data_IF_715033193040
#
_entry.id   IF_715033193040
#
_cell.length_a   1.000
_cell.length_b   1.000
_cell.length_c   1.000
_cell.angle_alpha   90.00
_cell.angle_beta   90.00
_cell.angle_gamma   90.00
#
_symmetry.space_group_name_H-M   'P 1'
#
loop_
_entity.id
_entity.type
_entity.pdbx_description
1 polymer ?
#
# COMPACT_ATOMS: atom_id res chain seq x y z
N UNK A 1 2.80 5.38 13.07
CA UNK A 1 1.54 5.12 12.78
C UNK A 1 1.06 6.40 12.44
N UNK A 2 1.34 7.64 12.48
CA UNK A 2 0.76 8.90 11.75
C UNK A 2 1.14 8.87 9.79
N UNK A 3 2.16 7.97 10.08
CA UNK A 3 1.94 8.20 8.29
C UNK A 3 1.62 7.07 7.65
N UNK A 4 0.84 6.03 8.29
CA UNK A 4 -0.08 5.03 8.38
C UNK A 4 -1.40 5.52 8.03
N UNK A 5 -2.04 6.23 9.12
CA UNK A 5 -3.29 6.60 9.39
C UNK A 5 -3.38 7.84 7.94
N UNK A 6 -2.19 8.88 7.49
CA UNK A 6 -2.52 9.32 6.75
C UNK A 6 -2.84 8.17 5.09
N UNK A 7 -2.03 7.37 5.03
CA UNK A 7 -2.27 6.42 4.10
C UNK A 7 -3.56 6.02 3.69
N UNK A 8 -3.85 5.45 4.92
CA UNK A 8 -5.58 4.90 5.25
C UNK A 8 -6.64 5.86 4.32
N UNK A 9 -6.42 7.35 5.12
CA UNK A 9 -7.09 7.99 5.25
C UNK A 9 -7.45 8.84 3.41
N UNK A 10 -6.61 8.94 2.65
CA UNK A 10 -6.36 9.18 0.86
C UNK A 10 -6.55 7.81 0.26
N UNK A 11 -6.35 6.42 1.12
CA UNK A 11 -6.81 5.14 0.16
C UNK A 11 -8.50 4.84 0.36
N UNK A 12 -9.14 5.73 1.53
CA UNK A 12 -9.98 5.62 1.98
C UNK A 12 -11.58 5.29 0.72
N UNK A 13 -12.22 4.17 0.58
CA UNK A 13 -12.97 3.72 -0.67
C UNK A 13 -14.05 2.76 0.35
N UNK A 14 -15.03 2.45 -0.18
CA UNK A 14 -15.94 1.30 0.20
C UNK A 14 -15.62 0.05 -0.37
N UNK A 15 -15.26 -0.09 -1.79
CA UNK A 15 -14.90 -1.15 -2.60
C UNK A 15 -13.38 -1.15 -3.29
N UNK A 16 -12.75 -2.14 -3.26
CA UNK A 16 -11.48 -2.20 -3.86
C UNK A 16 -11.03 -1.51 -5.61
N UNK A 17 -12.01 -1.63 -6.03
CA UNK A 17 -12.65 -0.60 -7.25
C UNK A 17 -12.42 0.74 -7.36
N UNK A 18 -12.74 1.54 -5.97
CA UNK A 18 -13.08 2.37 -6.02
C UNK A 18 -11.64 3.10 -4.79
N UNK A 19 -11.38 2.49 -4.11
CA UNK A 19 -9.89 2.53 -3.72
C UNK A 19 -8.73 2.70 -5.07
N UNK A 20 -8.97 1.75 -5.86
CA UNK A 20 -8.42 2.22 -6.93
C UNK A 20 -7.90 2.93 -8.00
N UNK A 21 -9.42 3.39 -7.98
CA UNK A 21 -9.91 4.66 -8.71
C UNK A 21 -9.41 6.06 -7.91
N UNK A 22 -9.57 6.08 -6.89
CA UNK A 22 -8.77 7.24 -5.99
C UNK A 22 -6.93 7.36 -6.28
N UNK A 23 -6.48 5.85 -5.86
CA UNK A 23 -5.03 5.82 -6.49
C UNK A 23 -4.88 6.46 -7.56
N UNK A 24 -5.62 5.83 -9.01
CA UNK A 24 -5.36 6.27 -10.10
C UNK A 24 -5.10 7.70 -10.70
N UNK A 25 -6.16 8.37 -9.65
CA UNK A 25 -6.34 10.10 -10.13
C UNK A 25 -4.72 10.29 -9.76
N UNK A 26 -3.98 10.28 -8.78
CA UNK A 26 -2.25 10.36 -8.74
C UNK A 26 -1.59 9.56 -9.69
N UNK A 27 -1.43 8.76 -9.86
CA UNK A 27 -0.84 7.70 -10.78
C UNK A 27 -1.46 7.85 -12.60
N UNK A 28 -2.05 8.42 -12.71
CA UNK A 28 -2.46 8.86 -14.57
C UNK A 28 -1.61 10.23 -14.27
N UNK A 29 -1.41 10.86 -12.96
CA UNK A 29 -0.64 12.33 -13.34
C UNK A 29 0.91 12.21 -13.51
N UNK A 30 1.34 11.47 -12.89
CA UNK A 30 2.77 10.93 -12.77
C UNK A 30 2.81 9.48 -11.87
N UNK A 31 3.63 8.94 -11.95
CA UNK A 31 3.98 7.37 -10.96
C UNK A 31 4.94 7.58 -10.20
N UNK A 32 5.41 8.95 -10.52
CA UNK A 32 6.33 9.63 -8.93
C UNK A 32 5.33 10.45 -8.36
N UNK A 33 4.48 11.03 -8.39
CA UNK A 33 3.44 11.19 -7.64
C UNK A 33 2.54 10.20 -6.46
N UNK A 34 2.23 9.60 -7.32
CA UNK A 34 1.58 7.99 -6.63
C UNK A 34 2.38 7.78 -5.44
N UNK A 35 4.09 7.79 -5.53
CA UNK A 35 4.82 6.81 -5.18
C UNK A 35 4.86 7.91 -3.51
N UNK A 36 4.88 9.36 -4.07
CA UNK A 36 5.15 10.08 -3.22
C UNK A 36 3.69 10.44 -1.82
N UNK A 37 2.80 9.55 -1.95
CA UNK A 37 1.55 9.51 -1.37
C UNK A 37 1.92 8.39 -0.77
N UNK A 38 2.99 7.29 -0.96
CA UNK A 38 3.04 6.21 0.26
C UNK A 38 4.25 6.37 1.05
N UNK A 39 4.21 7.78 1.96
CA UNK A 39 4.98 7.76 2.92
C UNK A 39 5.66 7.03 3.84
N UNK A 40 4.88 6.14 4.17
CA UNK A 40 5.68 4.78 4.86
C UNK A 40 6.22 3.83 4.36
N UNK A 41 6.34 3.54 2.73
CA UNK A 41 7.85 2.59 1.86
C UNK A 41 9.01 3.63 1.75
N UNK A 42 8.96 4.93 2.22
CA UNK A 42 9.67 5.97 1.92
C UNK A 42 10.70 5.48 3.78
N UNK A 43 9.77 5.56 4.33
CA UNK A 43 9.93 5.02 5.81
C UNK A 43 10.34 3.99 6.25
N UNK A 44 10.46 2.85 5.55
CA UNK A 44 10.75 1.65 5.73
C UNK A 44 12.22 1.24 4.90
N UNK A 45 12.04 2.28 4.21
CA UNK A 45 13.86 2.06 3.52
C UNK A 45 14.49 2.84 4.45
N UNK A 46 14.20 4.18 5.23
CA UNK A 46 14.67 4.37 6.02
C UNK A 46 15.51 3.57 7.32
N UNK A 47 14.30 3.06 7.74
CA UNK A 47 14.40 2.47 9.12
C UNK A 47 15.42 1.43 8.77
N UNK A 48 15.01 0.49 7.78
CA UNK A 48 16.49 -0.75 7.66
C UNK A 48 17.67 -0.27 7.20
N UNK A 49 17.74 0.57 6.68
CA UNK A 49 19.00 1.81 6.81
C UNK A 49 19.49 2.03 8.46
N UNK A 50 18.96 2.33 8.81
CA UNK A 50 19.32 3.11 10.22
C UNK A 50 19.34 1.98 11.57
N UNK A 51 18.69 0.33 11.39
CA UNK A 51 18.88 -0.20 11.79
C UNK A 51 20.01 -1.64 11.23
N UNK A 52 20.98 -1.07 10.71
CA UNK A 52 21.89 -1.95 9.84
C UNK A 52 21.25 -3.07 9.31
N UNK A 53 19.75 -3.28 8.43
CA UNK A 53 19.61 -3.94 7.77
C UNK A 53 18.89 -4.99 8.90
N UNK A 54 18.55 -4.72 9.83
CA UNK A 54 17.74 -5.37 11.07
C UNK A 54 17.19 -6.64 10.27
N UNK A 55 16.86 -8.40 10.12
CA UNK A 55 15.80 -8.57 9.94
C UNK A 55 14.56 -8.09 9.42
N UNK A 56 14.07 -7.87 10.60
CA UNK A 56 12.64 -7.45 11.17
C UNK A 56 12.33 -6.41 10.06
N UNK A 57 13.37 -5.39 9.90
CA UNK A 57 13.41 -4.13 9.34
C UNK A 57 13.62 -4.27 7.59
N UNK A 58 14.20 -5.19 7.52
CA UNK A 58 13.97 -6.01 5.72
C UNK A 58 12.53 -6.47 5.58
N UNK A 59 11.77 -7.10 6.75
CA UNK A 59 10.70 -7.79 6.73
C UNK A 59 9.57 -6.69 6.27
N UNK A 60 9.89 -5.40 7.03
CA UNK A 60 9.42 -4.14 6.73
C UNK A 60 8.70 -3.42 5.83
N UNK A 61 10.38 -3.71 5.49
CA UNK A 61 10.82 -3.03 4.10
C UNK A 61 10.24 -3.54 2.62
N UNK A 62 10.25 -5.03 2.96
CA UNK A 62 9.35 -6.07 1.94
C UNK A 62 8.07 -5.96 1.95
N UNK A 63 7.19 -6.24 3.10
CA UNK A 63 5.98 -5.92 2.85
C UNK A 63 5.41 -4.88 2.33
N UNK A 64 5.99 -3.38 2.68
CA UNK A 64 5.77 -2.18 2.14
C UNK A 64 6.17 -2.11 0.79
N UNK A 65 7.31 -3.01 0.11
CA UNK A 65 7.32 -2.88 -1.19
C UNK A 65 6.34 -3.98 -2.11
N UNK A 66 6.15 -4.93 -1.46
CA UNK A 66 4.68 -5.90 -2.10
C UNK A 66 3.85 -5.05 -2.12
N UNK A 67 3.57 -4.63 -1.05
CA UNK A 67 2.17 -3.23 -1.15
C UNK A 67 2.24 -2.28 -2.13
N UNK A 68 3.36 -1.90 -2.38
CA UNK A 68 3.17 -0.65 -3.02
C UNK A 68 3.06 -1.05 -4.83
N UNK A 69 4.08 -2.34 -4.74
CA UNK A 69 3.93 -3.11 -6.32
C UNK A 69 2.41 -3.76 -6.69
N UNK A 70 2.00 -4.28 -5.79
CA UNK A 70 0.53 -4.86 -5.88
C UNK A 70 -0.41 -3.74 -6.73
N UNK A 71 -0.42 -2.38 -5.69
CA UNK A 71 -0.98 -1.29 -6.33
C UNK A 71 -1.16 -1.21 -7.60
N UNK A 72 0.66 -0.83 -8.04
CA UNK A 72 0.92 -0.35 -9.23
C UNK A 72 0.55 -1.52 -10.04
N UNK A 73 0.88 -2.82 -9.81
CA UNK A 73 0.24 -3.56 -11.26
C UNK A 73 -1.15 -3.67 -10.93
N UNK A 74 -2.19 -3.57 -10.31
CA UNK A 74 -3.73 -3.50 -10.16
C UNK A 74 -4.33 -2.57 -10.88
N UNK A 75 -3.44 -1.01 -10.40
CA UNK A 75 -3.53 0.23 -11.26
C UNK A 75 -3.50 -0.03 -12.89
N UNK A 76 -2.80 -0.67 -13.30
CA UNK A 76 -2.35 -1.00 -14.82
C UNK A 76 -3.12 -1.90 -15.19
N UNK A 77 -3.17 -2.72 -14.71
CA UNK A 77 -4.14 -3.93 -15.31
C UNK A 77 -5.68 -3.43 -15.20
N UNK A 78 -6.43 -2.86 -14.15
CA UNK A 78 -7.47 -2.16 -14.33
C UNK A 78 -7.63 -0.95 -15.63
N UNK A 79 -6.98 -0.30 -15.27
CA UNK A 79 -7.34 1.26 -16.08
C UNK A 79 -6.39 1.13 -17.36
N UNK A 80 -5.33 0.70 -17.23
CA UNK A 80 -4.35 1.29 -18.38
C UNK A 80 -4.73 0.09 -19.44
N UNK A 81 -4.42 -1.10 -19.04
CA UNK A 81 -4.80 -2.62 -19.83
C UNK A 81 -6.07 -2.52 -19.88
N UNK A 82 -7.17 -2.35 -19.08
CA UNK A 82 -8.46 -3.34 -18.75
C UNK A 82 -9.05 -4.24 -19.31
N UNK A 83 -7.79 -5.41 -18.29
CA UNK A 83 -8.05 -6.57 -18.30
C UNK A 83 -8.74 -7.43 -17.49
N UNK A 84 -9.93 -7.48 -17.47
CA UNK A 84 -10.43 -7.59 -16.12
C UNK A 84 -11.17 -9.35 -16.54
N UNK A 85 -10.46 -10.05 -15.61
CA UNK A 85 -10.86 -11.76 -15.78
C UNK A 85 -12.66 -11.41 -14.68
N UNK A 86 -12.97 -12.34 -14.83
CA UNK A 86 -13.93 -12.57 -14.17
C UNK A 86 -13.93 -12.32 -12.43
N UNK A 87 -12.96 -13.29 -12.29
CA UNK A 87 -12.33 -12.96 -10.57
C UNK A 87 -11.91 -12.08 -10.04
N UNK A 88 -10.89 -11.09 -10.92
CA UNK A 88 -10.43 -10.00 -10.04
C UNK A 88 -12.07 -8.77 -10.66
N UNK A 89 -12.96 -8.87 -11.59
CA UNK A 89 -14.05 -7.98 -11.24
C UNK A 89 -15.07 -8.34 -10.27
N UNK A 90 -14.90 -9.43 -9.54
CA UNK A 90 -15.35 -9.68 -8.16
C UNK A 90 -15.02 -9.68 -7.00
N UNK A 91 -13.24 -9.69 -7.09
CA UNK A 91 -12.65 -9.01 -6.26
C UNK A 91 -12.54 -7.53 -5.76
N UNK A 92 -12.56 -6.51 -7.09
CA UNK A 92 -12.64 -5.59 -7.25
C UNK A 92 -14.13 -4.97 -6.63
N UNK A 93 -15.27 -5.49 -6.58
CA UNK A 93 -16.80 -5.28 -6.29
C UNK A 93 -16.98 -5.25 -5.24
N UNK A 94 -15.36 -6.18 -4.15
CA UNK A 94 -15.90 -6.84 -2.87
C UNK A 94 -15.57 -5.32 -2.17
N UNK A 95 -16.63 -5.60 -1.26
CA UNK A 95 -16.55 -3.95 0.05
C UNK A 95 -15.29 -4.51 0.69
N UNK A 96 -14.76 -3.55 0.64
CA UNK A 96 -13.64 -3.36 1.74
C UNK A 96 -13.68 -3.47 3.08
N UNK A 97 -13.50 -4.70 3.97
CA UNK A 97 -13.20 -5.35 5.04
C UNK A 97 -12.54 -3.63 5.94
N UNK A 98 -13.41 -3.23 6.75
CA UNK A 98 -13.02 -1.50 7.83
C UNK A 98 -11.48 -2.21 8.53
N UNK A 99 -11.56 -3.06 8.67
CA UNK A 99 -10.49 -3.77 9.25
C UNK A 99 -9.09 -4.05 8.99
N UNK A 100 -9.48 -4.30 7.54
CA UNK A 100 -8.30 -4.98 6.67
C UNK A 100 -6.93 -3.68 6.32
N UNK A 101 -7.44 -2.42 6.67
CA UNK A 101 -6.08 -1.12 6.66
C UNK A 101 -5.24 -0.97 7.82
N UNK A 102 -5.99 -1.65 9.02
CA UNK A 102 -5.70 -1.03 10.21
C UNK A 102 -4.73 -2.63 10.73
N UNK A 103 -4.62 -3.38 9.89
CA UNK A 103 -3.59 -4.76 10.29
C UNK A 103 -2.44 -4.29 10.53
N UNK A 104 -1.95 -3.25 9.46
CA UNK A 104 -0.93 -2.68 8.99
C UNK A 104 -0.56 -1.80 10.13
N UNK A 105 -1.30 -0.96 10.79
CA UNK A 105 -1.50 -0.19 12.62
C UNK A 105 -0.89 -0.76 13.28
N UNK A 106 -1.32 -2.59 13.46
CA UNK A 106 -0.70 -3.29 14.60
C UNK A 106 0.49 -3.87 13.91
N UNK A 107 0.70 -4.56 13.14
CA UNK A 107 2.10 -5.35 12.07
C UNK A 107 3.36 -4.50 12.43
N UNK A 108 3.08 -3.33 11.99
CA UNK A 108 4.17 -2.51 11.88
C UNK A 108 5.15 -1.84 13.08
N UNK A 109 3.88 -1.50 14.35
CA UNK A 109 4.88 -1.59 15.69
C UNK A 109 5.58 -2.45 15.95
N UNK A 110 4.97 -3.76 15.99
CA UNK A 110 5.51 -4.74 16.72
C UNK A 110 6.75 -5.10 15.75
N UNK A 111 6.87 -4.89 14.30
CA UNK A 111 8.56 -4.99 13.55
C UNK A 111 9.32 -4.07 13.56
N UNK A 112 9.16 -2.99 14.04
CA UNK A 112 9.56 -1.57 14.42
C UNK A 112 10.42 -2.14 15.68
N UNK A 113 9.48 -2.41 16.96
CA UNK A 113 9.78 -2.97 18.43
C UNK A 113 10.99 -4.03 18.49
N UNK A 114 11.00 -4.87 17.05
CA UNK A 114 11.52 -6.16 17.24
C UNK A 114 12.99 -5.87 16.47
N UNK A 115 12.87 -5.04 15.87
CA UNK A 115 14.45 -4.44 15.00
C UNK A 115 14.98 -3.41 16.32
N UNK A 116 14.20 -2.52 17.01
CA UNK A 116 15.16 -1.94 17.64
C UNK A 116 16.36 -2.95 18.72
#
# INVERSE_FOLDING_TARGET
>A
MILEFYEINWQKAHTVMGMLAHMYKYYSKSIFLFLIMQPTFYFSVWFAMISDFNLYAIILLFLKTVDVATKILLIEQVFVKRVLSKDLSLTLLAPINNFLPYIGMVIYPILIILAL
#
